data_IF_605241288181
#
_entry.id   IF_605241288181
#
_cell.length_a   1.000
_cell.length_b   1.000
_cell.length_c   1.000
_cell.angle_alpha   90.00
_cell.angle_beta   90.00
_cell.angle_gamma   90.00
#
_symmetry.space_group_name_H-M   'P 1'
#
loop_
_entity.id
_entity.type
_entity.pdbx_description
1 polymer ?
#
# COMPACT_ATOMS: atom_id res chain seq x y z
N UNK A 1 -43.56 -37.10 13.66
CA UNK A 1 -42.63 -36.08 14.69
C UNK A 1 -41.78 -36.36 14.15
N UNK A 2 -40.73 -36.56 13.41
CA UNK A 2 -39.41 -36.67 12.90
C UNK A 2 -38.67 -36.20 11.39
N UNK A 3 -38.76 -35.27 10.91
CA UNK A 3 -39.02 -34.52 9.98
C UNK A 3 -38.40 -33.04 10.04
N UNK A 4 -38.05 -32.29 11.29
CA UNK A 4 -37.72 -31.16 11.05
C UNK A 4 -36.67 -30.56 11.66
N UNK A 5 -35.57 -31.31 11.51
CA UNK A 5 -34.13 -31.10 12.32
C UNK A 5 -33.03 -31.59 11.01
N UNK A 6 -33.15 -31.41 9.78
CA UNK A 6 -32.51 -31.84 8.81
C UNK A 6 -32.38 -30.08 7.49
N UNK A 7 -32.54 -28.86 8.36
CA UNK A 7 -32.34 -27.55 7.38
C UNK A 7 -31.43 -26.81 7.70
N UNK A 8 -31.10 -27.21 9.42
CA UNK A 8 -30.62 -25.84 9.78
C UNK A 8 -28.88 -25.93 9.94
N UNK A 9 -28.41 -26.99 9.01
CA UNK A 9 -26.74 -27.03 9.18
C UNK A 9 -26.16 -26.71 7.71
N UNK A 10 -27.24 -26.02 6.29
CA UNK A 10 -26.41 -25.78 5.32
C UNK A 10 -26.29 -24.48 4.72
N UNK A 11 -26.89 -23.54 5.72
CA UNK A 11 -26.53 -22.18 6.26
C UNK A 11 -24.94 -21.36 6.79
N UNK A 12 -24.45 -22.01 7.56
CA UNK A 12 -22.89 -22.29 8.08
C UNK A 12 -21.53 -21.73 7.38
N UNK A 13 -21.45 -22.12 5.88
CA UNK A 13 -20.11 -22.55 5.21
C UNK A 13 -20.60 -21.48 4.25
N UNK A 14 -21.21 -20.62 4.00
CA UNK A 14 -20.61 -19.39 3.18
C UNK A 14 -19.86 -17.87 3.82
N UNK A 15 -19.96 -18.14 5.05
CA UNK A 15 -19.05 -17.06 5.36
C UNK A 15 -17.48 -16.88 5.48
N UNK A 16 -16.94 -18.28 5.38
CA UNK A 16 -15.61 -19.01 5.70
C UNK A 16 -14.66 -18.42 4.56
N UNK A 17 -15.20 -18.42 3.12
CA UNK A 17 -14.75 -18.56 1.97
C UNK A 17 -14.31 -16.90 2.06
N UNK A 18 -14.81 -15.93 2.13
CA UNK A 18 -14.88 -14.27 1.81
C UNK A 18 -13.46 -14.34 2.75
N UNK A 19 -13.32 -13.92 3.74
CA UNK A 19 -12.21 -14.08 4.77
C UNK A 19 -11.07 -14.72 4.60
N UNK A 20 -11.02 -15.94 3.87
CA UNK A 20 -9.90 -16.77 3.39
C UNK A 20 -8.91 -15.64 2.26
N UNK A 21 -10.19 -15.72 1.45
CA UNK A 21 -9.23 -14.52 0.28
C UNK A 21 -8.92 -13.38 0.43
N UNK A 22 -10.05 -12.60 1.31
CA UNK A 22 -9.24 -11.14 1.94
C UNK A 22 -7.94 -11.09 2.29
N UNK A 23 -7.79 -12.51 3.28
CA UNK A 23 -6.63 -12.82 4.00
C UNK A 23 -5.45 -12.60 2.99
N UNK A 24 -5.49 -13.74 2.07
CA UNK A 24 -4.28 -14.18 1.11
C UNK A 24 -4.21 -13.22 0.02
N UNK A 25 -5.10 -12.58 0.02
CA UNK A 25 -4.55 -10.79 -0.65
C UNK A 25 -3.77 -9.97 0.12
N UNK A 26 -4.45 -9.79 1.19
CA UNK A 26 -3.43 -9.20 2.36
C UNK A 26 -2.18 -9.44 2.28
N UNK A 27 -2.01 -10.73 2.52
CA UNK A 27 -0.78 -11.28 2.86
C UNK A 27 0.01 -11.66 1.38
N UNK A 28 -0.38 -11.33 0.12
CA UNK A 28 0.25 -11.37 -0.95
C UNK A 28 0.83 -9.69 -1.24
N UNK A 29 -0.10 -9.08 -0.96
CA UNK A 29 0.50 -7.42 -0.60
C UNK A 29 1.78 -7.08 0.41
N UNK A 30 1.26 -7.69 1.55
CA UNK A 30 2.34 -7.44 2.52
C UNK A 30 3.91 -8.15 2.23
N UNK A 31 3.83 -9.71 1.34
CA UNK A 31 4.84 -9.95 0.81
C UNK A 31 5.30 -9.21 -0.23
N UNK A 32 4.91 -9.00 -1.33
CA UNK A 32 5.48 -7.90 -2.12
C UNK A 32 5.99 -6.48 -1.64
N UNK A 33 5.74 -5.65 -1.17
CA UNK A 33 5.65 -4.54 -0.68
C UNK A 33 7.35 -4.84 0.69
N UNK A 34 7.29 -5.98 1.17
CA UNK A 34 8.28 -6.05 2.04
C UNK A 34 9.30 -6.67 1.72
N UNK A 35 9.41 -7.39 0.57
CA UNK A 35 10.53 -7.86 -0.22
C UNK A 35 11.13 -7.15 -1.24
N UNK A 36 12.40 -6.91 -0.85
CA UNK A 36 13.56 -5.42 -1.34
C UNK A 36 13.46 -4.03 -0.66
N UNK A 37 13.80 -3.09 -1.39
CA UNK A 37 13.59 -1.91 -1.82
C UNK A 37 12.97 -1.37 -2.53
N UNK A 38 12.15 -0.47 -2.31
CA UNK A 38 11.21 0.76 -3.39
C UNK A 38 12.35 1.55 -3.61
N UNK A 39 12.17 2.79 -4.96
CA UNK A 39 12.44 3.75 -5.33
C UNK A 39 11.08 4.30 -5.93
N UNK A 40 11.02 5.71 -5.97
CA UNK A 40 10.16 6.77 -6.80
C UNK A 40 10.44 7.08 -7.75
N UNK A 41 10.38 6.03 -8.98
CA UNK A 41 10.54 6.68 -10.71
C UNK A 41 9.64 7.64 -11.54
N UNK A 42 8.57 7.86 -10.73
CA UNK A 42 7.48 9.00 -11.41
C UNK A 42 7.21 9.21 -10.01
N UNK A 43 6.51 10.24 -10.25
CA UNK A 43 5.71 11.64 -9.14
C UNK A 43 5.34 12.92 -9.88
N UNK A 44 3.93 13.10 -9.95
CA UNK A 44 3.75 14.29 -10.72
C UNK A 44 2.63 14.37 -9.23
N UNK A 45 2.37 16.36 -9.22
CA UNK A 45 1.70 16.90 -8.76
C UNK A 45 0.64 17.95 -9.96
N UNK A 46 -0.46 17.36 -10.07
CA UNK A 46 -1.17 18.29 -10.86
C UNK A 46 -0.86 18.37 -12.73
N UNK A 47 -0.24 17.05 -12.60
CA UNK A 47 0.71 16.67 -13.50
C UNK A 47 1.98 17.28 -14.14
N UNK A 48 2.66 18.61 -12.83
CA UNK A 48 3.89 18.17 -13.31
C UNK A 48 5.00 17.26 -12.20
N UNK A 49 6.00 16.76 -13.02
CA UNK A 49 7.05 16.00 -12.58
C UNK A 49 7.49 16.02 -11.52
N UNK A 50 7.82 16.08 -10.44
CA UNK A 50 8.96 16.03 -9.20
C UNK A 50 9.61 15.14 -8.74
N UNK A 51 9.55 14.08 -9.98
CA UNK A 51 10.45 12.78 -9.34
C UNK A 51 11.62 13.34 -9.26
N UNK A 52 12.04 14.01 -9.56
CA UNK A 52 14.06 14.51 -8.75
C UNK A 52 14.16 14.42 -7.55
N UNK A 53 12.85 15.16 -7.16
CA UNK A 53 12.84 15.31 -5.56
C UNK A 53 13.09 14.25 -4.71
N UNK A 54 12.49 12.75 -5.20
CA UNK A 54 12.79 11.86 -4.63
C UNK A 54 14.27 11.15 -4.93
N UNK A 55 15.32 11.96 -5.76
CA UNK A 55 16.40 11.26 -6.16
C UNK A 55 17.77 10.70 -4.85
N UNK A 56 17.92 9.73 -4.44
CA UNK A 56 18.62 9.30 -3.34
C UNK A 56 17.86 8.36 -2.60
N UNK A 57 16.23 8.70 -2.71
CA UNK A 57 15.65 7.93 -1.21
C UNK A 57 15.18 6.52 -2.08
N UNK A 58 15.23 5.57 -0.88
CA UNK A 58 14.48 4.48 -1.17
C UNK A 58 13.89 3.92 0.27
N UNK A 59 12.72 3.41 0.00
CA UNK A 59 11.88 3.11 1.03
C UNK A 59 11.70 2.01 1.34
N UNK A 60 11.76 1.19 2.94
CA UNK A 60 11.99 -0.77 2.98
C UNK A 60 10.42 -0.12 3.91
N UNK A 61 9.76 -1.22 3.25
CA UNK A 61 8.84 -1.75 4.31
C UNK A 61 8.83 -3.10 5.17
N UNK A 62 8.27 -2.70 6.02
CA UNK A 62 8.36 -3.88 7.55
C UNK A 62 7.14 -4.69 7.74
N UNK A 63 7.31 -5.42 7.98
CA UNK A 63 6.05 -6.71 7.95
C UNK A 63 5.62 -6.16 9.51
N UNK A 64 5.73 -5.46 10.72
CA UNK A 64 5.37 -4.94 11.87
C UNK A 64 4.42 -3.46 10.90
N UNK A 65 4.40 -2.82 9.97
CA UNK A 65 3.65 -2.40 9.26
C UNK A 65 4.45 -0.57 10.01
N UNK A 66 5.68 -1.03 9.47
CA UNK A 66 6.56 0.27 9.52
C UNK A 66 7.08 0.15 7.94
N UNK A 67 7.28 1.95 7.86
CA UNK A 67 8.22 2.01 6.79
C UNK A 67 9.56 3.24 6.89
N UNK A 68 10.46 2.91 6.15
CA UNK A 68 11.97 3.69 6.53
C UNK A 68 12.00 4.18 5.18
N UNK A 69 11.94 5.88 4.90
CA UNK A 69 12.43 6.62 4.56
C UNK A 69 14.16 6.50 4.27
N UNK A 70 14.75 5.88 3.42
CA UNK A 70 15.99 5.93 3.65
C UNK A 70 16.87 6.91 2.33
N UNK A 71 17.91 7.67 2.32
CA UNK A 71 18.14 8.60 2.02
C UNK A 71 19.91 8.39 1.90
N UNK A 72 20.13 8.27 0.53
CA UNK A 72 21.69 8.38 0.27
C UNK A 72 22.28 7.22 1.74
N UNK A 73 21.39 5.78 1.98
CA UNK A 73 21.88 4.73 2.83
C UNK A 73 22.05 4.91 4.73
N UNK A 74 21.02 6.32 4.46
CA UNK A 74 20.62 6.48 5.98
C UNK A 74 19.59 6.49 6.19
N UNK A 75 18.93 6.16 7.64
CA UNK A 75 17.36 6.18 7.93
C UNK A 75 17.22 7.48 8.01
N UNK A 76 16.63 8.34 7.42
CA UNK A 76 15.85 10.06 7.60
C UNK A 76 14.77 10.13 8.30
N UNK A 77 13.56 8.63 8.16
CA UNK A 77 12.44 9.04 8.75
C UNK A 77 11.96 7.85 8.54
N UNK A 78 11.06 7.15 9.74
CA UNK A 78 10.47 6.15 10.11
C UNK A 78 9.11 6.58 10.11
N UNK A 79 8.34 6.09 9.52
CA UNK A 79 7.03 5.84 9.31
C UNK A 79 6.02 4.95 9.90
N UNK A 80 4.39 4.27 9.56
CA UNK A 80 3.83 3.29 9.01
C UNK A 80 3.27 3.31 8.15
N UNK A 81 2.64 2.33 7.47
CA UNK A 81 2.43 1.67 5.99
C UNK A 81 0.83 0.44 6.54
N UNK A 82 0.10 1.12 5.75
CA UNK A 82 -1.09 -0.01 5.63
C UNK A 82 -2.04 0.00 4.46
N UNK A 83 -2.58 -1.65 4.54
CA UNK A 83 -3.35 -1.87 2.83
C UNK A 83 -4.02 -2.41 3.28
N UNK A 84 -5.02 -2.32 2.12
CA UNK A 84 -6.77 -2.12 1.67
C UNK A 84 -7.19 -3.08 1.03
N UNK A 85 -6.88 -4.55 0.81
CA UNK A 85 -6.54 -5.37 -0.48
C UNK A 85 -7.96 -4.96 -1.51
N UNK A 86 -9.18 -4.77 -0.39
CA UNK A 86 -10.88 -4.69 -1.01
C UNK A 86 -11.05 -3.25 -1.27
N UNK A 87 -10.28 -2.18 -1.00
CA UNK A 87 -10.36 -1.09 -1.63
C UNK A 87 -9.48 -0.39 -2.76
N UNK A 88 -8.17 -1.53 -2.62
CA UNK A 88 -6.54 -1.34 -4.04
C UNK A 88 -5.69 0.00 -3.20
N UNK A 89 -5.75 0.33 -1.61
CA UNK A 89 -5.30 0.86 -1.19
C UNK A 89 -3.98 0.88 -0.74
N UNK A 90 -2.94 1.87 -0.53
CA UNK A 90 -2.01 1.61 0.35
C UNK A 90 -1.99 2.94 1.14
N UNK A 91 -1.27 2.93 2.02
CA UNK A 91 -1.79 4.05 3.10
C UNK A 91 0.02 4.72 3.31
N UNK A 92 0.10 5.55 3.70
CA UNK A 92 1.65 5.99 4.01
C UNK A 92 0.93 6.90 5.17
N UNK A 93 2.28 7.13 6.31
CA UNK A 93 2.30 8.26 7.24
C UNK A 93 3.37 8.70 8.13
N UNK A 94 4.41 9.54 7.77
CA UNK A 94 4.98 9.81 8.20
C UNK A 94 4.67 11.18 8.86
N UNK A 95 4.72 10.93 10.49
CA UNK A 95 4.95 12.00 11.37
C UNK A 95 5.84 12.75 11.33
N UNK A 96 5.65 14.23 11.46
CA UNK A 96 6.64 15.03 11.32
C UNK A 96 7.25 15.49 9.96
N UNK A 97 7.06 14.67 8.94
CA UNK A 97 7.41 14.58 7.75
C UNK A 97 7.71 15.81 7.28
N UNK A 98 8.98 16.09 6.23
CA UNK A 98 9.26 17.34 5.67
C UNK A 98 8.94 17.06 3.85
N UNK A 99 9.11 17.80 3.04
CA UNK A 99 9.06 17.27 1.90
C UNK A 99 10.64 16.78 1.28
N UNK A 100 10.49 15.56 0.40
CA UNK A 100 10.05 15.39 -0.42
C UNK A 100 8.49 13.94 0.49
N UNK A 101 9.28 13.52 1.48
CA UNK A 101 8.40 12.60 2.04
C UNK A 101 7.47 12.73 2.97
N UNK A 102 6.87 14.07 3.01
CA UNK A 102 5.60 14.34 2.97
C UNK A 102 4.66 14.03 2.87
N UNK A 103 5.26 14.66 0.69
CA UNK A 103 4.05 13.96 -0.12
C UNK A 103 3.56 12.73 -0.18
N UNK A 104 4.09 11.45 0.58
CA UNK A 104 4.41 10.17 0.50
C UNK A 104 2.62 9.99 1.55
N UNK A 105 2.70 11.18 2.47
CA UNK A 105 1.07 10.79 3.01
C UNK A 105 0.11 10.93 3.01
N UNK A 106 -0.76 9.91 3.10
CA UNK A 106 -2.11 9.55 2.43
C UNK A 106 -2.44 8.68 2.23
N UNK A 107 -3.46 8.33 1.69
CA UNK A 107 -4.34 6.97 0.93
C UNK A 107 -4.01 6.91 -0.21
N UNK A 108 -3.27 6.38 -1.05
CA UNK A 108 -2.71 6.21 -2.34
C UNK A 108 -3.87 4.57 -2.99
N UNK A 109 -4.67 5.31 -4.11
CA UNK A 109 -5.13 3.65 -4.64
C UNK A 109 -4.64 3.22 -5.85
N UNK A 110 -4.30 2.28 -5.63
CA UNK A 110 -3.44 1.49 -6.59
C UNK A 110 -4.05 1.52 -7.86
N UNK A 111 -3.60 1.89 -9.05
CA UNK A 111 -4.24 1.78 -10.43
C UNK A 111 -3.56 0.83 -11.08
N UNK A 112 -2.40 0.55 -10.85
CA UNK A 112 -1.60 -0.95 -11.74
C UNK A 112 -0.09 -1.63 -10.59
N UNK A 113 -0.30 -2.53 -10.77
CA UNK A 113 0.52 -3.29 -9.92
C UNK A 113 1.27 -4.53 -10.13
N UNK A 114 2.62 -4.89 -10.18
CA UNK A 114 2.95 -6.30 -10.09
C UNK A 114 4.00 -6.60 -8.84
N UNK A 115 4.80 -7.41 -8.60
CA UNK A 115 5.68 -7.64 -7.68
C UNK A 115 7.29 -6.99 -8.29
N UNK A 116 6.97 -6.19 -8.80
CA UNK A 116 8.06 -5.98 -9.22
C UNK A 116 7.81 -3.81 -9.12
N UNK A 117 6.79 -3.32 -9.21
CA UNK A 117 6.46 -2.15 -9.63
C UNK A 117 5.10 -1.99 -8.56
N UNK A 118 4.52 -0.74 -8.39
CA UNK A 118 3.52 -0.20 -8.13
C UNK A 118 2.86 1.50 -8.70
N UNK A 119 1.75 1.13 -9.27
CA UNK A 119 1.39 2.51 -9.45
C UNK A 119 0.18 2.92 -8.98
N UNK A 120 -0.10 4.42 -8.41
CA UNK A 120 -1.30 4.86 -7.42
C UNK A 120 -1.58 6.02 -7.99
N UNK A 121 -2.89 6.41 -7.45
CA UNK A 121 -2.96 7.90 -7.56
C UNK A 121 -3.95 8.39 -6.02
N UNK A 122 -3.62 9.25 -5.96
CA UNK A 122 -4.10 10.27 -4.64
C UNK A 122 -4.81 11.57 -4.93
N UNK A 123 -5.93 11.99 -4.90
CA UNK A 123 -6.55 13.19 -4.51
C UNK A 123 -6.93 13.39 -3.51
N UNK A 124 -6.26 15.15 -2.86
CA UNK A 124 -6.84 15.85 -2.16
C UNK A 124 -7.06 17.11 -2.16
N UNK A 125 -8.66 17.23 -2.10
CA UNK A 125 -9.49 18.66 -2.52
C UNK A 125 -9.09 18.37 -4.06
N UNK A 126 -8.59 20.20 -4.72
CA UNK A 126 -8.21 19.97 -6.15
C UNK A 126 -7.07 19.07 -6.47
N UNK A 127 -6.01 19.31 -5.52
CA UNK A 127 -5.02 18.41 -6.31
C UNK A 127 -4.69 17.05 -6.23
N UNK A 128 -4.49 16.36 -7.25
CA UNK A 128 -4.20 14.97 -8.14
C UNK A 128 -2.78 14.86 -7.79
N UNK A 129 -2.45 13.81 -7.38
CA UNK A 129 -0.86 13.24 -7.24
C UNK A 129 -0.78 11.74 -8.15
N UNK A 130 0.00 11.45 -8.53
CA UNK A 130 0.44 10.24 -9.47
C UNK A 130 1.95 9.47 -8.51
N UNK A 131 1.76 8.29 -8.50
CA UNK A 131 3.00 7.70 -8.18
C UNK A 131 3.22 6.67 -8.41
N UNK A 132 4.51 6.06 -8.78
CA UNK A 132 4.95 5.11 -9.37
C UNK A 132 6.17 4.39 -8.74
N UNK A 133 6.44 3.45 -7.99
CA UNK A 133 7.37 2.62 -6.86
C UNK A 133 7.91 1.51 -7.82
N UNK A 134 8.95 1.60 -8.07
CA UNK A 134 9.82 0.65 -8.61
C UNK A 134 10.72 -0.14 -7.97
N UNK A 135 10.60 -1.48 -7.68
CA UNK A 135 11.36 -2.56 -6.61
C UNK A 135 12.68 -2.66 -7.14
N UNK A 136 14.01 -2.44 -6.26
CA UNK A 136 15.04 -2.66 -6.15
C UNK A 136 15.68 -4.09 -5.71
#
# INVERSE_FOLDING_TARGET
MKRSLLILLVCLSFFSCHKVVENAAENAILNAMTDGQWVVTSFTTNGTDITSDFTGYKFQYHRDYTVDAIKNGAIEKTGTWAADANAMNITGNFTNAVNPILLINGVWHITDNSWTYVKATMTIGSETRTLRLDKQ
#
